data_IF_893203669123
#
_entry.id   IF_893203669123
#
_cell.length_a   1.000
_cell.length_b   1.000
_cell.length_c   1.000
_cell.angle_alpha   90.00
_cell.angle_beta   90.00
_cell.angle_gamma   90.00
#
_symmetry.space_group_name_H-M   'P 1'
#
loop_
_entity.id
_entity.type
_entity.pdbx_description
1 polymer ?
#
# COMPACT_ATOMS: atom_id res chain seq x y z
N UNK A 1 -8.46 60.42 0.47
CA UNK A 1 -8.45 59.01 0.18
C UNK A 1 -9.93 58.98 -0.58
N UNK A 2 -10.27 58.21 -1.70
CA UNK A 2 -10.86 58.02 -2.43
C UNK A 2 -11.93 56.61 -2.33
N UNK A 3 -13.27 56.97 -2.28
CA UNK A 3 -14.19 56.08 -1.87
C UNK A 3 -14.11 55.21 -2.56
N UNK A 4 -14.12 55.18 -3.90
CA UNK A 4 -14.20 54.14 -4.77
C UNK A 4 -12.72 53.09 -4.68
N UNK A 5 -11.69 53.65 -4.62
CA UNK A 5 -10.44 52.78 -4.11
C UNK A 5 -10.58 51.69 -2.52
N UNK A 6 -11.41 52.45 -1.86
CA UNK A 6 -12.13 51.73 -0.54
C UNK A 6 -13.07 50.74 -1.04
N UNK A 7 -14.18 50.35 -1.53
CA UNK A 7 -14.97 49.96 -2.14
C UNK A 7 -14.35 49.04 -2.69
N UNK A 8 -12.86 49.04 -3.73
CA UNK A 8 -12.71 47.99 -4.95
C UNK A 8 -11.82 47.21 -3.60
N UNK A 9 -11.18 47.62 -3.19
CA UNK A 9 -10.74 47.21 -1.99
C UNK A 9 -11.33 46.18 -0.88
N UNK A 10 -11.93 46.25 -0.29
CA UNK A 10 -12.88 45.65 0.41
C UNK A 10 -13.74 44.44 -0.48
N UNK A 11 -14.04 44.58 -1.53
CA UNK A 11 -14.81 43.77 -2.65
C UNK A 11 -13.66 42.54 -3.01
N UNK A 12 -12.60 43.07 -3.45
CA UNK A 12 -11.22 41.96 -3.66
C UNK A 12 -11.15 41.07 -2.40
N UNK A 13 -11.21 42.08 -1.65
CA UNK A 13 -10.99 41.04 -0.25
C UNK A 13 -11.54 40.00 0.12
N UNK A 14 -13.10 40.25 0.09
CA UNK A 14 -14.06 39.72 0.06
C UNK A 14 -13.85 37.89 -0.69
N UNK A 15 -13.81 38.39 -1.71
CA UNK A 15 -13.71 36.60 -3.18
C UNK A 15 -12.37 36.34 -2.18
N UNK A 16 -11.29 36.84 -1.98
CA UNK A 16 -10.35 35.74 -1.45
C UNK A 16 -10.36 35.25 -0.33
N UNK A 17 -11.32 35.46 0.43
CA UNK A 17 -12.24 34.93 1.72
C UNK A 17 -12.93 33.37 1.49
N UNK A 18 -13.63 34.12 0.45
CA UNK A 18 -14.93 32.62 0.06
C UNK A 18 -14.24 31.78 -1.31
N UNK A 19 -13.34 32.24 -1.77
CA UNK A 19 -12.30 31.47 -2.54
C UNK A 19 -11.67 30.40 -1.89
N UNK A 20 -10.92 31.06 -0.35
CA UNK A 20 -10.33 30.02 0.53
C UNK A 20 -10.86 29.27 1.59
N UNK A 21 -12.33 29.63 1.64
CA UNK A 21 -13.44 28.50 2.07
C UNK A 21 -13.53 27.56 1.29
N UNK A 22 -13.57 27.26 -0.33
CA UNK A 22 -14.38 26.42 -1.38
C UNK A 22 -13.19 25.87 -2.13
N UNK A 23 -11.47 26.07 -1.64
CA UNK A 23 -10.67 25.32 -1.66
C UNK A 23 -10.45 23.87 -0.74
N UNK A 24 -11.01 22.84 -1.23
CA UNK A 24 -10.97 21.70 -0.63
C UNK A 24 -10.36 20.84 0.23
N UNK A 25 -10.48 20.99 1.77
CA UNK A 25 -9.82 19.95 2.41
C UNK A 25 -10.21 18.43 1.66
N UNK A 26 -9.43 18.45 0.74
CA UNK A 26 -8.81 16.96 0.25
C UNK A 26 -7.79 16.40 0.76
N UNK A 27 -8.24 16.28 1.87
CA UNK A 27 -6.96 15.51 2.73
C UNK A 27 -7.94 14.14 2.93
N UNK A 28 -7.27 13.13 2.18
CA UNK A 28 -7.90 11.87 1.34
C UNK A 28 -7.37 11.21 3.13
N UNK A 29 -8.71 11.12 3.78
CA UNK A 29 -8.57 10.39 4.17
C UNK A 29 -8.61 8.78 4.28
N UNK A 30 -7.27 8.77 4.91
CA UNK A 30 -5.95 7.29 4.28
C UNK A 30 -7.05 6.49 5.58
N UNK A 31 -7.96 6.13 5.25
CA UNK A 31 -8.67 4.65 6.12
C UNK A 31 -8.10 3.77 5.66
N UNK A 32 -7.64 2.90 6.93
CA UNK A 32 -7.92 1.36 6.14
C UNK A 32 -8.74 0.57 5.32
N UNK A 33 -8.63 0.17 4.32
CA UNK A 33 -9.87 -0.43 3.23
C UNK A 33 -9.48 -1.88 2.77
N UNK A 34 -10.62 -2.83 3.80
CA UNK A 34 -10.92 -3.98 3.40
C UNK A 34 -10.93 -4.03 1.78
N UNK A 35 -10.07 -5.35 1.03
CA UNK A 35 -10.37 -5.43 -0.46
C UNK A 35 -10.87 -7.10 -0.50
N UNK A 36 -11.74 -7.14 -1.66
CA UNK A 36 -11.61 -8.49 -1.77
C UNK A 36 -11.03 -9.39 -1.11
N UNK A 37 -11.48 -10.42 -0.95
CA UNK A 37 -10.36 -12.17 -1.00
C UNK A 37 -10.24 -12.49 -2.63
N UNK A 38 -9.06 -13.07 -2.66
CA UNK A 38 -8.42 -13.72 -4.16
C UNK A 38 -8.13 -14.67 -3.46
N UNK A 39 -7.48 -15.79 -4.61
CA UNK A 39 -6.94 -16.65 -4.55
C UNK A 39 -5.54 -16.54 -5.05
N UNK A 40 -4.64 -16.63 -4.96
CA UNK A 40 -2.85 -16.64 -5.50
C UNK A 40 -3.23 -18.21 -6.09
N UNK A 41 -2.78 -17.85 -7.14
CA UNK A 41 -2.37 -18.78 -8.46
C UNK A 41 -1.04 -18.67 -9.02
N UNK A 42 -0.62 -19.82 -9.38
CA UNK A 42 0.58 -19.89 -10.31
C UNK A 42 0.30 -19.85 -11.89
N UNK A 43 1.43 -19.22 -12.80
CA UNK A 43 1.06 -19.19 -13.87
C UNK A 43 0.52 -19.90 -15.36
N UNK A 44 0.16 -20.97 -14.18
CA UNK A 44 -0.81 -22.62 -15.11
C UNK A 44 -2.49 -22.33 -14.45
N UNK A 45 -2.44 -21.35 -13.02
CA UNK A 45 -4.08 -21.21 -13.10
C UNK A 45 -4.24 -22.04 -11.67
N UNK A 46 -3.37 -22.88 -11.62
CA UNK A 46 -3.88 -23.86 -9.99
C UNK A 46 -3.24 -22.79 -8.92
N UNK A 47 -4.45 -23.91 -7.63
CA UNK A 47 -3.97 -22.24 -6.00
C UNK A 47 -2.43 -23.10 -6.06
N UNK A 48 -1.84 -21.83 -5.59
CA UNK A 48 -0.23 -21.45 -5.02
C UNK A 48 -0.80 -22.30 -3.32
N UNK A 49 0.44 -23.79 -3.28
CA UNK A 49 0.62 -24.57 -2.27
C UNK A 49 1.64 -23.88 -1.23
N UNK A 50 1.32 -23.61 0.08
CA UNK A 50 2.61 -22.89 0.53
C UNK A 50 4.03 -23.49 0.77
N UNK A 51 3.70 -25.00 0.52
CA UNK A 51 4.58 -25.75 0.42
C UNK A 51 5.72 -25.73 -0.76
N UNK A 52 5.51 -25.05 -1.66
CA UNK A 52 5.86 -24.71 -2.90
C UNK A 52 7.00 -23.34 -3.12
N UNK A 53 6.68 -22.64 -2.00
CA UNK A 53 7.24 -21.48 -1.86
C UNK A 53 9.31 -21.40 -1.13
N UNK A 54 10.06 -21.82 -1.60
CA UNK A 54 11.53 -21.53 -1.11
C UNK A 54 11.18 -20.39 0.19
N UNK A 55 12.20 -21.31 1.21
CA UNK A 55 12.89 -19.85 1.84
C UNK A 55 13.68 -18.99 1.71
N UNK A 56 13.39 -17.74 1.86
CA UNK A 56 14.48 -16.83 2.15
C UNK A 56 14.09 -16.29 0.23
N UNK A 57 13.14 -16.75 -0.53
CA UNK A 57 13.22 -16.35 -1.86
C UNK A 57 11.88 -15.15 -1.79
N UNK A 58 12.11 -14.34 -3.03
CA UNK A 58 11.41 -13.01 -3.31
C UNK A 58 10.79 -13.45 -4.01
N UNK A 59 8.99 -13.54 -3.69
CA UNK A 59 8.17 -13.99 -4.87
C UNK A 59 7.71 -12.44 -5.12
N UNK A 60 6.26 -11.78 -6.45
CA UNK A 60 6.29 -11.03 -6.40
C UNK A 60 4.44 -11.57 -6.99
N UNK A 61 3.74 -10.16 -6.59
CA UNK A 61 1.93 -10.70 -7.14
C UNK A 61 1.55 -9.56 -6.81
N UNK A 62 0.37 -9.27 -7.47
CA UNK A 62 -0.34 -8.16 -7.61
C UNK A 62 -1.65 -7.89 -7.10
N UNK A 63 -1.97 -7.12 -5.85
CA UNK A 63 -3.02 -7.13 -5.46
C UNK A 63 -3.04 -5.46 -4.55
N UNK A 64 -4.27 -4.77 -4.20
CA UNK A 64 -5.55 -5.29 -5.07
C UNK A 64 -6.03 -4.66 -6.55
N UNK A 65 -4.44 -3.98 -6.89
CA UNK A 65 -4.24 -3.82 -8.12
C UNK A 65 -3.25 -4.23 -8.92
N UNK A 66 -3.09 -4.17 -10.50
CA UNK A 66 -2.12 -4.70 -11.62
C UNK A 66 -1.09 -3.26 -10.98
N UNK A 67 -1.00 -2.28 -10.83
CA UNK A 67 -0.26 -1.43 -9.98
C UNK A 67 0.23 -1.53 -8.81
N UNK A 68 0.06 -2.27 -7.77
CA UNK A 68 0.54 -2.42 -6.64
C UNK A 68 0.91 -3.86 -5.91
N UNK A 69 2.39 -3.78 -6.31
CA UNK A 69 2.64 -4.70 -6.10
C UNK A 69 3.35 -5.48 -4.81
N UNK A 70 3.42 -6.77 -4.39
CA UNK A 70 3.70 -7.13 -3.25
C UNK A 70 4.37 -8.14 -2.94
N UNK A 71 5.19 -8.33 -2.50
CA UNK A 71 6.32 -9.23 -2.00
C UNK A 71 5.70 -10.61 -1.12
N UNK A 72 6.08 -11.66 -2.18
CA UNK A 72 5.82 -12.88 -1.07
C UNK A 72 6.91 -13.49 -0.57
N UNK A 73 7.18 -13.97 0.57
CA UNK A 73 7.58 -14.74 1.48
C UNK A 73 7.50 -16.07 2.29
N UNK A 74 8.41 -16.92 2.27
CA UNK A 74 8.67 -17.78 3.49
C UNK A 74 10.02 -17.39 3.73
N UNK A 75 9.74 -17.05 5.19
CA UNK A 75 11.32 -16.63 6.28
C UNK A 75 11.47 -18.31 6.80
N UNK A 76 11.71 -19.01 6.59
CA UNK A 76 12.06 -20.52 6.56
C UNK A 76 12.03 -20.50 8.80
N UNK A 77 11.27 -19.41 9.01
CA UNK A 77 10.85 -19.38 10.83
C UNK A 77 9.51 -18.57 10.26
N UNK A 78 9.01 -19.03 11.62
CA UNK A 78 7.87 -18.25 12.31
C UNK A 78 8.28 -17.32 12.68
N UNK A 79 6.81 -16.11 11.82
CA UNK A 79 6.73 -14.97 12.00
C UNK A 79 5.44 -14.62 13.17
N UNK A 80 5.59 -14.85 14.40
CA UNK A 80 4.32 -14.91 15.37
C UNK A 80 3.46 -13.31 15.35
N UNK A 81 2.29 -13.32 15.97
CA UNK A 81 1.58 -12.08 15.63
C UNK A 81 2.38 -11.00 16.96
N UNK A 82 2.65 -9.80 16.32
CA UNK A 82 2.76 -8.76 16.99
C UNK A 82 2.37 -7.63 17.14
N UNK A 83 2.24 -6.59 18.47
CA UNK A 83 1.46 -5.50 18.27
C UNK A 83 2.42 -4.36 17.71
N UNK A 84 2.07 -3.90 17.08
CA UNK A 84 2.86 -2.65 16.25
C UNK A 84 1.85 -0.78 16.49
N UNK A 85 2.74 0.06 16.10
CA UNK A 85 2.50 1.29 16.64
C UNK A 85 2.28 2.45 15.01
N UNK A 86 1.24 2.80 14.14
CA UNK A 86 1.44 3.55 13.16
C UNK A 86 2.38 4.40 13.62
N UNK A 87 2.37 5.27 12.37
CA UNK A 87 3.25 7.47 12.07
C UNK A 87 2.47 7.62 13.50
N UNK A 88 1.28 8.06 13.62
CA UNK A 88 0.14 8.69 14.79
C UNK A 88 0.10 7.86 15.60
N UNK A 89 0.61 7.09 16.06
CA UNK A 89 1.29 6.10 17.13
C UNK A 89 -0.71 5.54 17.60
N UNK A 90 -1.06 5.25 15.97
CA UNK A 90 -2.49 4.39 16.65
C UNK A 90 -2.03 3.00 17.20
N UNK A 91 -2.37 2.05 17.69
CA UNK A 91 -2.22 0.48 18.12
C UNK A 91 -3.24 -0.17 16.69
N UNK A 92 -2.05 -1.13 16.28
CA UNK A 92 -2.69 -2.23 15.58
C UNK A 92 -2.13 -3.87 15.61
N UNK A 93 -2.43 -4.75 15.82
CA UNK A 93 -2.29 -6.50 15.98
C UNK A 93 -1.77 -6.70 14.52
N UNK A 94 -0.75 -6.94 13.92
CA UNK A 94 -0.85 -7.79 12.95
C UNK A 94 -0.59 -9.23 13.80
N UNK A 95 -1.19 -10.03 12.62
CA UNK A 95 -1.75 -11.47 12.90
C UNK A 95 -0.57 -12.52 12.87
N UNK A 96 0.69 -12.27 12.49
CA UNK A 96 1.86 -12.48 12.21
C UNK A 96 1.88 -13.56 10.54
N UNK A 97 2.82 -14.47 10.87
CA UNK A 97 2.93 -15.19 9.47
C UNK A 97 1.78 -16.57 9.08
N UNK A 98 1.06 -16.89 8.17
CA UNK A 98 0.19 -17.91 7.66
C UNK A 98 0.95 -19.46 7.81
N UNK A 99 0.35 -20.27 6.94
CA UNK A 99 0.29 -21.57 6.73
C UNK A 99 0.76 -22.22 8.33
N UNK A 100 1.56 -23.80 8.43
CA UNK A 100 1.42 -24.16 9.43
C UNK A 100 2.55 -24.48 10.10
N UNK A 101 3.82 -23.89 9.37
CA UNK A 101 4.82 -23.13 10.07
C UNK A 101 5.01 -21.89 10.47
N UNK A 102 3.76 -21.01 10.25
CA UNK A 102 3.26 -19.13 10.51
C UNK A 102 4.72 -18.40 9.96
N UNK A 103 5.25 -18.87 8.32
CA UNK A 103 6.17 -18.17 8.21
C UNK A 103 6.24 -17.72 6.74
N UNK A 104 4.92 -17.84 6.38
CA UNK A 104 4.32 -16.85 4.78
C UNK A 104 4.25 -15.97 5.18
N UNK A 105 4.84 -14.84 5.21
CA UNK A 105 4.30 -13.25 4.86
C UNK A 105 4.15 -13.08 3.96
N UNK A 106 3.31 -11.57 3.77
CA UNK A 106 3.22 -10.54 2.78
C UNK A 106 2.69 -8.77 2.94
N UNK A 107 3.70 -8.37 1.85
CA UNK A 107 4.02 -6.85 2.27
C UNK A 107 4.13 -6.13 0.58
N UNK A 108 3.70 -5.00 0.96
CA UNK A 108 3.53 -3.71 0.00
C UNK A 108 5.60 -3.88 -0.55
N UNK A 109 5.22 -4.37 -2.02
CA UNK A 109 6.96 -4.15 -2.88
C UNK A 109 7.51 -2.27 -2.88
N UNK A 110 6.51 -1.57 -2.39
CA UNK A 110 6.35 -0.24 -2.59
C UNK A 110 7.09 0.82 -1.79
N UNK A 111 8.12 1.39 -1.19
CA UNK A 111 8.84 1.88 -0.37
C UNK A 111 7.68 2.63 0.24
N UNK A 112 7.17 2.57 0.97
CA UNK A 112 6.58 4.16 1.96
C UNK A 112 7.36 5.58 1.99
N UNK A 113 8.51 5.66 1.75
CA UNK A 113 9.58 6.56 2.20
C UNK A 113 9.37 7.91 0.74
N UNK A 114 9.41 7.13 -0.41
CA UNK A 114 9.51 7.63 -1.85
C UNK A 114 8.66 7.28 -2.97
N UNK A 115 7.55 6.12 -2.34
CA UNK A 115 6.97 5.50 -3.36
C UNK A 115 7.20 4.79 -4.24
N UNK A 116 8.67 4.11 -4.05
CA UNK A 116 9.66 3.35 -5.61
C UNK A 116 9.20 2.06 -5.32
N UNK A 117 8.90 1.19 -6.43
CA UNK A 117 9.33 -0.29 -6.36
C UNK A 117 10.78 -0.65 -7.25
N UNK A 118 10.99 -1.85 -6.40
CA UNK A 118 12.07 -2.33 -7.23
C UNK A 118 11.75 -2.90 -8.80
N UNK A 119 12.25 -2.35 -9.60
CA UNK A 119 12.20 -2.86 -10.77
C UNK A 119 13.29 -3.80 -11.26
N UNK A 120 12.72 -4.62 -12.04
CA UNK A 120 13.43 -5.85 -12.61
C UNK A 120 15.33 -5.77 -13.18
N UNK A 121 14.90 -4.25 -13.60
CA UNK A 121 16.47 -3.89 -13.64
C UNK A 121 17.17 -3.51 -12.33
N UNK A 122 16.85 -2.62 -11.53
CA UNK A 122 17.29 -2.71 -10.34
C UNK A 122 17.34 -4.17 -9.38
N UNK A 123 16.52 -4.73 -9.40
CA UNK A 123 16.33 -5.76 -8.34
C UNK A 123 17.31 -6.82 -9.04
N UNK A 124 18.57 -7.21 -8.61
CA UNK A 124 19.58 -8.12 -9.08
C UNK A 124 19.55 -9.63 -8.76
N UNK A 125 18.08 -9.85 -7.86
CA UNK A 125 16.93 -11.21 -7.72
C UNK A 125 16.20 -10.84 -9.39
N UNK A 126 16.55 -12.28 -9.71
CA UNK A 126 15.77 -12.53 -10.84
C UNK A 126 14.12 -12.87 -10.94
N UNK A 127 13.69 -12.03 -10.99
CA UNK A 127 12.07 -11.79 -11.20
C UNK A 127 11.29 -13.60 -11.26
N UNK A 128 11.56 -14.81 -10.10
CA UNK A 128 9.99 -15.47 -10.52
C UNK A 128 8.73 -14.65 -10.14
N UNK A 129 8.48 -14.58 -11.68
CA UNK A 129 7.13 -14.10 -12.12
C UNK A 129 6.58 -15.24 -12.13
N UNK A 130 5.56 -14.92 -11.09
CA UNK A 130 4.42 -16.59 -11.34
C UNK A 130 2.97 -16.21 -10.67
N UNK A 131 2.96 -15.62 -9.64
CA UNK A 131 1.97 -15.60 -8.91
C UNK A 131 0.75 -14.58 -9.22
N UNK A 132 -0.77 -14.75 -9.48
CA UNK A 132 -1.48 -14.02 -9.98
C UNK A 132 -2.83 -14.20 -9.41
N UNK A 133 -3.71 -13.11 -8.85
CA UNK A 133 -5.12 -13.14 -7.87
C UNK A 133 -5.57 -13.79 -8.94
N UNK A 134 -6.73 -14.42 -8.19
CA UNK A 134 -7.86 -15.09 -9.80
C UNK A 134 -9.50 -14.61 -8.56
N UNK A 135 -10.18 -13.91 -8.70
CA UNK A 135 -10.84 -13.51 -8.05
C UNK A 135 -12.63 -14.80 -7.88
#
# INVERSE_FOLDING_TARGET
>A
MDRRSFIESCSAGAACLTASAALPVLAADARPRAYARVLLTNEFGDALKASSLQAQTNYVFHYPFEATPVFLLNLGRAAPPQALATKDREAYAWPGGVGPQRSVVAFSAICAHQLVYPTPQVSFMGGISGFRCRS
#
